data_IF_631877617556
#
_entry.id   IF_631877617556
#
_cell.length_a   1.000
_cell.length_b   1.000
_cell.length_c   1.000
_cell.angle_alpha   90.00
_cell.angle_beta   90.00
_cell.angle_gamma   90.00
#
_symmetry.space_group_name_H-M   'P 1'
#
loop_
_entity.id
_entity.type
_entity.pdbx_description
1 polymer ?
#
# COMPACT_ATOMS: atom_id res chain seq x y z
N UNK A 1 -13.77 -4.77 -14.55
CA UNK A 1 -12.15 -4.40 -14.61
C UNK A 1 -11.13 -3.88 -15.32
N UNK A 2 -10.42 -3.29 -15.90
CA UNK A 2 -9.40 -3.71 -16.76
C UNK A 2 -7.91 -3.87 -16.17
N UNK A 3 -7.36 -4.80 -16.54
CA UNK A 3 -5.94 -4.55 -16.16
C UNK A 3 -5.16 -4.50 -17.65
N UNK A 4 -4.12 -3.31 -16.81
CA UNK A 4 -3.40 -2.73 -17.35
C UNK A 4 -1.84 -3.25 -17.09
N UNK A 5 -1.21 -3.55 -18.01
CA UNK A 5 0.72 -3.92 -17.79
C UNK A 5 1.60 -2.73 -17.95
N UNK A 6 1.32 -2.30 -18.59
CA UNK A 6 2.19 -1.10 -19.76
C UNK A 6 2.02 0.13 -18.69
N UNK A 7 3.16 1.31 -18.77
CA UNK A 7 2.53 2.53 -18.60
C UNK A 7 2.26 2.84 -19.20
N UNK A 8 1.83 2.88 -21.14
CA UNK A 8 1.27 3.88 -22.04
C UNK A 8 -0.04 3.59 -22.20
N UNK A 9 -0.52 2.49 -21.57
CA UNK A 9 -1.57 1.92 -21.37
C UNK A 9 -2.71 2.48 -20.30
N UNK A 10 -1.68 2.69 -18.98
CA UNK A 10 -2.38 3.38 -17.82
C UNK A 10 -2.68 4.85 -17.69
N UNK A 11 -1.52 5.48 -18.83
CA UNK A 11 -1.72 6.57 -18.69
C UNK A 11 -3.04 7.09 -19.94
N UNK A 12 -2.99 6.56 -20.53
CA UNK A 12 -4.22 6.48 -22.20
C UNK A 12 -5.01 6.30 -21.30
N UNK A 13 -5.42 5.50 -20.05
CA UNK A 13 -6.53 5.36 -19.59
C UNK A 13 -6.81 6.21 -18.50
N UNK A 14 -6.00 6.79 -17.61
CA UNK A 14 -6.04 8.02 -16.75
C UNK A 14 -6.34 9.16 -17.41
N UNK A 15 -6.09 9.40 -18.34
CA UNK A 15 -5.75 10.45 -19.08
C UNK A 15 -7.76 10.96 -20.08
N UNK A 16 -7.93 9.65 -20.20
CA UNK A 16 -9.25 9.76 -20.89
C UNK A 16 -9.99 10.04 -19.63
N UNK A 17 -9.77 9.59 -17.91
CA UNK A 17 -10.98 9.62 -17.28
C UNK A 17 -10.49 10.89 -16.97
N UNK A 18 -9.75 11.33 -16.76
CA UNK A 18 -9.19 13.36 -16.49
C UNK A 18 -9.91 14.05 -17.88
N UNK A 19 -9.78 14.01 -18.82
CA UNK A 19 -10.07 14.54 -19.86
C UNK A 19 -11.94 14.52 -19.93
N UNK A 20 -12.71 13.56 -18.88
CA UNK A 20 -13.98 13.03 -18.34
C UNK A 20 -14.33 14.37 -17.26
N UNK A 21 -13.27 14.89 -16.77
CA UNK A 21 -13.35 16.12 -15.33
C UNK A 21 -13.37 14.75 -14.26
N UNK A 22 -13.06 13.49 -14.38
CA UNK A 22 -13.38 12.37 -13.28
C UNK A 22 -12.31 12.41 -12.17
N UNK A 23 -12.72 12.33 -11.27
CA UNK A 23 -12.00 12.34 -9.87
C UNK A 23 -11.06 10.64 -10.03
N UNK A 24 -9.69 10.58 -9.85
CA UNK A 24 -9.13 9.26 -10.10
C UNK A 24 -8.27 8.98 -8.23
N UNK A 25 -8.80 7.84 -8.08
CA UNK A 25 -8.24 7.26 -6.72
C UNK A 25 -7.12 6.32 -6.72
N UNK A 26 -5.81 6.26 -6.36
CA UNK A 26 -5.09 5.17 -6.29
C UNK A 26 -5.24 4.37 -4.92
N UNK A 27 -4.87 3.27 -5.23
CA UNK A 27 -5.07 2.39 -4.19
C UNK A 27 -3.41 1.46 -4.19
N UNK A 28 -2.48 1.56 -4.24
CA UNK A 28 -1.26 0.88 -4.25
C UNK A 28 -0.95 -0.29 -3.27
N UNK A 29 -0.54 -1.50 -3.60
CA UNK A 29 -0.89 -2.39 -2.78
C UNK A 29 0.52 -3.35 -3.84
N UNK A 30 0.97 -4.34 -2.86
CA UNK A 30 1.57 -5.38 -3.71
C UNK A 30 0.93 -6.90 -3.74
N UNK A 31 -0.55 -6.80 -3.66
CA UNK A 31 -1.40 -8.13 -3.89
C UNK A 31 -1.27 -9.29 -2.79
N UNK A 32 -1.62 -10.02 -2.87
CA UNK A 32 -2.05 -10.92 -1.75
C UNK A 32 -3.33 -10.33 -1.06
N UNK A 33 -4.59 -10.01 -1.96
CA UNK A 33 -5.34 -9.20 -1.53
C UNK A 33 -5.89 -9.49 -0.48
N UNK A 34 -6.82 -8.98 0.60
CA UNK A 34 -7.29 -9.37 1.90
C UNK A 34 -8.73 -8.43 2.17
N UNK A 35 -9.35 -8.31 2.95
CA UNK A 35 -10.17 -8.00 3.62
C UNK A 35 -10.39 -6.22 4.01
N UNK A 36 -8.56 -6.20 4.44
CA UNK A 36 -8.19 -5.20 5.02
C UNK A 36 -7.82 -4.30 3.42
N UNK A 37 -7.31 -4.86 2.25
CA UNK A 37 -7.33 -4.05 1.19
C UNK A 37 -8.59 -4.04 0.51
N UNK A 38 -9.37 -4.75 0.47
CA UNK A 38 -11.09 -4.46 -0.20
C UNK A 38 -11.71 -3.26 0.50
N UNK A 39 -11.60 -3.09 1.80
CA UNK A 39 -11.65 -1.73 2.45
C UNK A 39 -10.99 -0.81 2.10
N UNK A 40 -9.83 -0.67 1.29
CA UNK A 40 -8.72 0.43 1.04
C UNK A 40 -9.74 0.63 -0.20
N UNK A 41 -10.14 -0.02 -0.80
CA UNK A 41 -11.15 0.04 -2.60
C UNK A 41 -12.34 0.79 -2.00
N UNK A 42 -12.89 -0.28 -1.09
CA UNK A 42 -14.31 0.76 -0.67
C UNK A 42 -14.42 2.25 -0.38
N UNK A 43 -13.56 2.41 0.46
CA UNK A 43 -13.17 3.61 0.69
C UNK A 43 -12.59 4.79 -0.31
N UNK A 44 -11.61 4.06 -1.59
CA UNK A 44 -11.62 4.88 -2.53
C UNK A 44 -13.16 5.15 -3.43
N UNK A 45 -14.30 4.79 -3.43
CA UNK A 45 -14.92 4.64 -4.38
C UNK A 45 -15.94 5.68 -3.54
N UNK A 46 -15.95 5.78 -2.30
CA UNK A 46 -16.73 6.93 -1.73
C UNK A 46 -16.13 8.25 -1.89
N UNK A 47 -15.20 8.56 -2.70
CA UNK A 47 -14.47 9.58 -2.82
C UNK A 47 -14.00 9.82 -3.60
N UNK A 48 -13.99 8.84 -5.04
CA UNK A 48 -13.73 9.67 -6.49
C UNK A 48 -14.78 8.84 -7.35
N UNK A 49 -14.67 9.14 -8.92
CA UNK A 49 -15.30 8.60 -9.49
C UNK A 49 -14.76 7.15 -10.18
N UNK A 50 -12.94 7.32 -10.26
CA UNK A 50 -12.31 6.30 -10.83
C UNK A 50 -11.59 5.42 -10.00
N UNK A 51 -11.65 4.72 -9.65
CA UNK A 51 -10.46 3.35 -8.45
C UNK A 51 -9.32 2.71 -9.31
N UNK A 52 -8.37 2.96 -9.26
CA UNK A 52 -6.86 2.18 -9.66
C UNK A 52 -6.38 1.57 -8.45
N UNK A 53 -6.23 0.19 -8.33
CA UNK A 53 -5.43 -0.22 -7.85
C UNK A 53 -4.09 -1.15 -8.84
N UNK A 54 -2.55 -0.97 -8.01
CA UNK A 54 -1.73 -1.01 -8.60
C UNK A 54 -1.32 -2.66 -7.72
N UNK A 55 -1.06 -3.88 -8.28
CA UNK A 55 -0.57 -4.35 -7.55
C UNK A 55 1.29 -4.83 -7.75
N UNK A 56 1.71 -4.36 -7.05
CA UNK A 56 3.48 -4.35 -7.35
C UNK A 56 4.21 -4.61 -6.52
N UNK A 57 4.94 -5.81 -6.29
CA UNK A 57 6.08 -6.10 -5.22
C UNK A 57 6.95 -5.61 -5.39
N UNK A 58 7.12 -4.41 -4.78
CA UNK A 58 8.43 -3.62 -5.13
C UNK A 58 10.15 -4.65 -4.63
N UNK A 59 10.73 -4.77 -5.40
CA UNK A 59 12.62 -4.98 -5.11
C UNK A 59 12.88 -4.36 -4.14
N UNK A 60 12.67 -2.91 -4.19
CA UNK A 60 13.60 -1.89 -3.67
C UNK A 60 13.38 -1.87 -2.29
N UNK A 61 12.15 -2.36 -1.65
CA UNK A 61 11.59 -2.27 -0.25
C UNK A 61 11.60 -3.57 0.39
N UNK A 62 12.65 -4.84 -0.17
CA UNK A 62 12.84 -5.77 0.47
C UNK A 62 14.48 -5.91 1.17
N UNK A 63 14.80 -6.19 2.11
CA UNK A 63 16.31 -6.30 2.56
C UNK A 63 16.43 -7.34 2.74
N UNK A 64 15.86 -8.31 2.37
CA UNK A 64 16.32 -9.81 2.29
C UNK A 64 15.68 -10.54 1.11
N UNK A 65 16.14 -10.63 0.11
CA UNK A 65 16.03 -11.72 -1.55
C UNK A 65 15.02 -12.60 -1.01
N UNK A 66 15.03 -13.56 -0.21
CA UNK A 66 14.35 -14.40 0.06
C UNK A 66 12.45 -14.46 0.65
N UNK A 67 13.12 -12.75 1.24
CA UNK A 67 11.33 -12.25 1.55
C UNK A 67 10.78 -11.68 0.35
N UNK A 68 11.36 -11.23 -0.77
CA UNK A 68 10.75 -11.21 -2.14
C UNK A 68 10.44 -12.69 -2.74
N UNK A 69 11.83 -13.77 -2.62
CA UNK A 69 10.97 -14.84 -3.38
C UNK A 69 10.18 -15.53 -2.99
N UNK A 70 9.66 -15.69 -1.84
CA UNK A 70 8.77 -15.91 -0.71
C UNK A 70 7.35 -15.32 -1.08
N UNK A 71 7.55 -13.74 -1.25
CA UNK A 71 5.94 -13.32 -1.41
C UNK A 71 4.55 -13.84 -2.15
N UNK A 72 3.53 -14.03 -1.62
CA UNK A 72 2.79 -14.30 -2.38
C UNK A 72 2.14 -14.25 -2.92
N UNK A 73 2.25 -14.73 -4.57
CA UNK A 73 1.58 -14.27 -6.01
C UNK A 73 0.17 -14.86 -5.95
N UNK A 74 -0.67 -14.18 -5.90
CA UNK A 74 -2.83 -14.47 -6.09
C UNK A 74 -3.20 -13.62 -7.05
N UNK A 75 -2.65 -14.05 -8.12
CA UNK A 75 -3.26 -12.78 -8.85
C UNK A 75 -4.66 -13.21 -9.44
N UNK A 76 -4.90 -14.54 -9.43
CA UNK A 76 -6.65 -14.42 -10.45
C UNK A 76 -7.09 -14.17 -9.58
N UNK A 77 -7.36 -14.91 -7.93
CA UNK A 77 -7.92 -14.31 -6.72
C UNK A 77 -7.70 -12.53 -6.52
N UNK A 78 -7.19 -12.22 -6.71
CA UNK A 78 -6.73 -10.98 -6.67
C UNK A 78 -7.59 -10.12 -7.13
N UNK A 79 -7.38 -10.87 -8.88
CA UNK A 79 -8.47 -9.68 -9.92
C UNK A 79 -10.35 -10.00 -9.58
N UNK A 80 -10.04 -11.23 -9.15
CA UNK A 80 -11.78 -11.66 -8.74
C UNK A 80 -12.06 -11.12 -7.58
N UNK A 81 -11.37 -10.77 -6.46
CA UNK A 81 -11.49 -9.89 -5.55
C UNK A 81 -11.82 -8.27 -5.79
N UNK A 82 -11.13 -7.97 -6.81
CA UNK A 82 -11.04 -6.15 -7.05
C UNK A 82 -12.30 -6.15 -8.18
N UNK A 83 -12.61 -7.06 -8.70
CA UNK A 83 -13.83 -6.83 -9.79
C UNK A 83 -14.73 -6.72 -8.80
N UNK A 84 -15.03 -7.64 -7.74
CA UNK A 84 -16.17 -8.21 -7.33
C UNK A 84 -16.15 -6.70 -6.29
N UNK A 85 -15.15 -5.80 -5.96
CA UNK A 85 -14.92 -4.57 -5.28
C UNK A 85 -15.43 -3.50 -6.92
N UNK A 86 -15.71 -3.60 -7.94
CA UNK A 86 -15.71 -2.51 -9.21
C UNK A 86 -14.61 -1.67 -9.10
N UNK A 87 -13.20 -2.31 -8.99
CA UNK A 87 -12.47 -1.97 -9.39
C UNK A 87 -12.09 -1.21 -10.81
N UNK A 88 -11.92 -0.51 -11.51
CA UNK A 88 -12.22 0.26 -12.59
C UNK A 88 -10.96 -0.75 -13.27
N UNK A 89 -10.04 -0.01 -12.80
CA UNK A 89 -8.32 -0.42 -13.61
C UNK A 89 -7.46 -1.44 -12.42
N UNK A 90 -7.29 -2.34 -12.64
CA UNK A 90 -5.41 -2.97 -12.08
C UNK A 90 -4.56 -2.70 -13.05
N UNK A 91 -3.28 -1.96 -12.30
CA UNK A 91 -2.06 -1.78 -13.23
C UNK A 91 -1.13 -2.84 -12.68
N UNK A 92 -0.81 -3.67 -12.90
CA UNK A 92 0.19 -4.61 -12.69
C UNK A 92 1.24 -5.04 -13.43
N UNK A 93 2.11 -3.91 -13.59
CA UNK A 93 3.28 -3.93 -14.38
C UNK A 93 4.21 -4.94 -13.61
N UNK A 94 5.20 -5.42 -15.07
CA UNK A 94 6.44 -6.05 -14.59
C UNK A 94 7.70 -5.33 -13.92
N UNK A 95 8.46 -5.70 -13.46
CA UNK A 95 9.59 -4.78 -12.70
C UNK A 95 10.34 -4.56 -14.20
N UNK A 96 10.43 -4.82 -15.28
CA UNK A 96 11.17 -4.29 -16.20
C UNK A 96 10.37 -3.20 -16.51
N UNK A 97 9.18 -3.00 -16.80
CA UNK A 97 8.55 -1.89 -16.95
C UNK A 97 8.48 -0.58 -16.05
N UNK A 98 8.94 -1.15 -15.01
CA UNK A 98 8.96 0.01 -13.30
C UNK A 98 10.44 0.46 -13.71
N UNK A 99 11.69 -0.68 -13.74
CA UNK A 99 12.87 -0.43 -13.29
C UNK A 99 13.49 -0.88 -14.72
N UNK A 100 13.31 -0.37 -15.98
CA UNK A 100 14.24 -0.90 -16.90
C UNK A 100 15.59 -1.07 -16.82
N UNK A 101 16.01 -0.46 -15.92
CA UNK A 101 17.64 -0.57 -16.01
C UNK A 101 18.14 -1.27 -14.53
N UNK A 102 17.23 -1.69 -14.34
CA UNK A 102 17.26 -2.27 -12.88
C UNK A 102 16.93 -1.06 -11.67
N UNK A 103 17.15 -1.80 -10.39
CA UNK A 103 17.12 -0.86 -8.97
C UNK A 103 18.31 -0.45 -8.66
N UNK A 104 19.82 -0.93 -8.83
CA UNK A 104 20.75 -0.19 -8.09
C UNK A 104 21.47 1.64 -8.80
N UNK A 105 21.41 2.00 -9.81
CA UNK A 105 21.48 2.94 -10.46
C UNK A 105 20.31 4.28 -10.57
N UNK A 106 18.87 3.52 -9.91
CA UNK A 106 17.15 3.82 -10.05
C UNK A 106 17.60 5.11 -9.31
N UNK A 107 16.89 6.30 -9.48
CA UNK A 107 16.73 7.72 -9.01
C UNK A 107 15.59 7.24 -7.66
N UNK A 108 16.08 7.76 -6.65
CA UNK A 108 15.78 7.77 -5.40
C UNK A 108 15.04 8.96 -4.42
N UNK A 109 14.01 8.64 -3.41
CA UNK A 109 13.28 9.58 -3.25
C UNK A 109 13.54 8.78 -1.47
N UNK A 110 13.31 9.33 -0.70
CA UNK A 110 13.83 9.59 0.50
C UNK A 110 13.32 10.32 1.54
N UNK A 111 13.30 9.73 3.05
CA UNK A 111 12.86 10.75 4.18
C UNK A 111 13.91 10.69 5.48
N UNK A 112 14.83 11.17 5.38
CA UNK A 112 15.77 9.93 6.66
C UNK A 112 15.42 10.31 7.80
N UNK A 113 14.57 11.36 8.38
CA UNK A 113 13.75 11.93 9.61
C UNK A 113 12.93 10.64 10.34
N UNK A 114 11.87 10.07 8.95
CA UNK A 114 10.96 9.55 9.32
C UNK A 114 11.29 7.94 9.04
N UNK A 115 12.18 8.09 8.29
CA UNK A 115 12.62 6.71 7.63
C UNK A 115 13.92 5.92 8.22
N UNK A 116 14.59 6.19 9.24
CA UNK A 116 15.58 5.63 9.92
C UNK A 116 15.23 5.37 11.45
N UNK A 117 13.76 5.66 11.90
CA UNK A 117 13.06 5.51 13.38
C UNK A 117 12.27 3.84 12.97
N UNK A 118 11.92 3.96 14.50
CA UNK A 118 11.19 2.36 14.25
C UNK A 118 11.31 1.45 13.42
N UNK A 119 10.06 0.89 12.68
CA UNK A 119 10.55 -0.31 11.67
C UNK A 119 12.14 0.37 10.99
N UNK A 120 11.48 1.74 10.28
CA UNK A 120 12.94 1.96 9.45
C UNK A 120 14.26 1.45 10.28
N UNK A 121 14.29 1.59 11.76
CA UNK A 121 15.67 1.01 12.08
C UNK A 121 15.96 -0.26 11.90
N UNK A 122 14.76 -0.98 12.31
CA UNK A 122 14.67 -2.66 11.66
C UNK A 122 14.74 -3.06 10.72
N UNK A 123 14.65 -2.07 9.63
CA UNK A 123 14.44 -2.33 8.08
C UNK A 123 15.17 -1.23 7.30
N UNK A 124 16.73 -1.03 7.52
CA UNK A 124 17.17 -0.24 6.18
C UNK A 124 16.99 -0.17 4.91
N UNK A 125 16.82 1.11 4.73
CA UNK A 125 16.45 1.01 3.34
C UNK A 125 14.85 0.75 3.07
N UNK A 126 14.78 0.08 3.79
CA UNK A 126 13.12 -0.12 3.42
C UNK A 126 11.90 0.81 2.80
N UNK A 127 12.19 2.44 3.85
CA UNK A 127 10.96 3.61 3.17
C UNK A 127 12.01 4.24 2.12
N UNK A 128 13.13 4.14 1.76
CA UNK A 128 14.25 4.94 0.70
C UNK A 128 13.11 3.79 -0.57
N UNK A 129 12.81 2.55 -0.75
CA UNK A 129 12.00 1.69 -1.52
C UNK A 129 10.96 2.15 -1.45
N UNK A 130 9.69 2.12 -0.33
CA UNK A 130 8.45 2.84 -0.59
C UNK A 130 8.17 3.89 -1.06
N UNK A 131 9.04 4.65 -0.22
CA UNK A 131 8.74 6.71 -1.00
C UNK A 131 8.90 6.50 -2.70
N UNK A 132 10.05 5.81 -3.01
CA UNK A 132 10.86 5.53 -4.43
C UNK A 132 9.20 4.94 -5.32
N UNK A 133 9.07 3.91 -4.93
CA UNK A 133 7.98 3.32 -5.85
C UNK A 133 6.53 4.16 -5.62
N UNK A 134 6.62 4.52 -4.46
CA UNK A 134 4.82 5.24 -3.96
C UNK A 134 5.05 6.54 -4.76
N UNK A 135 6.39 7.44 -5.03
CA UNK A 135 6.49 8.64 -5.74
C UNK A 135 6.38 7.84 -7.46
N UNK A 136 6.76 7.34 -7.91
CA UNK A 136 6.56 7.08 -9.04
C UNK A 136 4.71 6.53 -9.59
N UNK A 137 4.67 5.81 -8.85
CA UNK A 137 3.20 5.22 -8.99
C UNK A 137 1.99 7.04 -8.95
N UNK A 138 2.61 7.75 -8.14
CA UNK A 138 1.83 9.35 -8.04
C UNK A 138 2.25 9.38 -9.29
N UNK A 139 3.43 9.89 -9.89
CA UNK A 139 4.01 10.54 -11.44
C UNK A 139 3.07 9.42 -12.35
N UNK A 140 3.02 8.65 -12.30
CA UNK A 140 2.57 7.37 -13.35
C UNK A 140 0.76 7.72 -13.59
N UNK A 141 -0.02 7.96 -12.04
CA UNK A 141 -1.32 7.77 -12.33
C UNK A 141 -2.10 9.10 -11.92
N UNK A 142 -0.75 10.55 -11.74
CA UNK A 142 -1.60 11.40 -10.99
C UNK A 142 -2.90 11.06 -10.52
N UNK A 143 -3.13 10.66 -9.57
CA UNK A 143 -4.77 10.07 -8.82
C UNK A 143 -4.84 11.79 -8.16
N UNK A 144 -5.88 12.13 -8.04
CA UNK A 144 -6.75 13.41 -7.10
C UNK A 144 -6.33 12.73 -5.85
N UNK A 145 -6.58 11.80 -5.35
CA UNK A 145 -6.47 10.86 -3.92
C UNK A 145 -6.14 10.07 -3.45
N UNK A 146 -4.46 9.12 -2.76
CA UNK A 146 -4.32 7.87 -2.57
C UNK A 146 -4.70 7.46 -1.27
N UNK A 147 -4.86 5.86 -1.08
CA UNK A 147 -5.99 5.05 0.12
C UNK A 147 -4.99 4.78 0.49
N UNK A 148 -4.17 4.81 2.04
CA UNK A 148 -3.79 3.55 2.62
C UNK A 148 -3.80 3.55 4.06
N UNK A 149 -3.32 2.06 4.17
CA UNK A 149 -3.90 1.98 5.54
C UNK A 149 -3.18 2.14 6.75
N UNK A 150 -3.87 2.39 7.82
CA UNK A 150 -3.40 2.64 8.97
C UNK A 150 -2.54 1.48 9.71
N UNK A 151 -2.72 0.56 9.38
CA UNK A 151 -2.31 -0.58 10.01
C UNK A 151 -0.77 -0.66 9.33
N UNK A 152 0.07 -0.03 8.56
CA UNK A 152 1.40 0.74 8.43
C UNK A 152 1.52 2.05 8.70
N UNK A 153 1.40 2.59 9.83
CA UNK A 153 1.62 3.94 10.33
C UNK A 153 2.12 4.71 9.94
N UNK A 154 3.65 4.06 10.38
CA UNK A 154 4.93 4.74 9.91
C UNK A 154 4.84 5.02 8.56
N UNK A 155 4.87 3.90 7.53
CA UNK A 155 4.33 4.22 6.37
C UNK A 155 3.50 5.53 5.51
N UNK A 156 2.42 5.67 6.38
CA UNK A 156 1.39 5.83 6.11
C UNK A 156 1.83 7.75 6.37
N UNK A 157 2.30 8.09 7.71
CA UNK A 157 3.25 9.44 8.01
C UNK A 157 4.43 9.36 7.28
N UNK A 158 5.28 9.24 6.55
CA UNK A 158 6.03 8.99 5.69
C UNK A 158 5.24 9.20 4.13
N UNK A 159 4.47 9.20 3.71
CA UNK A 159 3.49 9.10 2.09
C UNK A 159 3.26 10.55 2.71
N UNK A 160 2.38 10.83 3.51
CA UNK A 160 1.87 12.21 3.87
C UNK A 160 3.30 13.14 3.94
N UNK A 161 4.19 12.82 4.68
CA UNK A 161 5.50 13.83 4.23
C UNK A 161 5.82 14.13 3.04
N UNK A 162 6.20 12.93 2.49
CA UNK A 162 6.81 12.75 0.76
C UNK A 162 6.00 13.80 0.09
N UNK A 163 4.80 13.71 0.33
CA UNK A 163 3.53 14.72 -0.45
C UNK A 163 3.43 16.09 -0.33
N UNK A 164 3.57 16.40 1.19
CA UNK A 164 3.69 17.64 1.46
C UNK A 164 5.26 18.19 0.89
N UNK A 165 6.25 17.33 1.54
CA UNK A 165 7.25 18.14 1.09
C UNK A 165 7.84 17.95 -0.51
N UNK A 166 7.29 17.51 -1.19
CA UNK A 166 6.93 17.45 -2.76
C UNK A 166 5.83 18.41 -3.34
N UNK A 167 5.10 19.00 -2.82
CA UNK A 167 4.36 19.92 -3.31
C UNK A 167 3.65 19.16 -4.27
N UNK A 168 2.97 17.95 -3.83
CA UNK A 168 2.22 16.85 -4.71
C UNK A 168 0.71 16.99 -4.32
N UNK A 169 -0.10 17.77 -5.60
CA UNK A 169 -1.98 17.82 -5.57
C UNK A 169 -2.54 17.03 -5.09
N UNK A 170 -1.78 15.59 -3.96
CA UNK A 170 -2.58 14.51 -3.53
C UNK A 170 -3.06 14.31 -2.26
N UNK A 171 -4.45 14.20 -2.09
CA UNK A 171 -4.87 13.86 -0.81
C UNK A 171 -4.91 12.58 -0.37
N UNK A 172 -3.69 12.31 0.89
CA UNK A 172 -3.40 11.01 1.16
C UNK A 172 -4.34 10.47 2.27
N UNK A 173 -4.82 9.42 1.77
CA UNK A 173 -6.37 9.18 2.89
C UNK A 173 -5.77 7.78 3.56
N UNK A 174 -5.75 7.81 5.05
CA UNK A 174 -5.37 6.76 6.23
C UNK A 174 -6.94 5.79 6.53
N UNK A 175 -7.00 4.72 6.00
CA UNK A 175 -7.92 3.61 6.45
C UNK A 175 -7.47 3.27 7.83
N UNK A 176 -8.59 2.78 9.08
CA UNK A 176 -8.46 1.91 10.05
C UNK A 176 -8.22 0.41 9.71
N UNK A 177 -6.89 0.30 10.46
CA UNK A 177 -7.14 -1.22 10.32
C UNK A 177 -7.97 -2.25 10.72
N UNK A 178 -8.05 -3.07 9.67
CA UNK A 178 -9.34 -4.28 9.40
C UNK A 178 -8.83 -5.30 10.11
N UNK A 179 -9.40 -5.67 10.81
CA UNK A 179 -9.19 -6.78 11.82
C UNK A 179 -9.73 -8.17 11.43
N UNK A 180 -9.04 -9.60 11.62
CA UNK A 180 -9.97 -10.50 11.94
C UNK A 180 -10.70 -11.26 13.46
N UNK A 181 -11.67 -11.76 13.68
CA UNK A 181 -12.43 -12.27 14.26
C UNK A 181 -11.55 -12.08 16.00
N UNK A 182 -10.55 -12.78 15.99
CA UNK A 182 -9.86 -12.85 16.92
C UNK A 182 -8.77 -11.27 17.50
N UNK A 183 -8.58 -10.26 16.63
CA UNK A 183 -8.67 -9.19 16.68
C UNK A 183 -6.85 -8.64 15.97
N UNK A 184 -6.67 -10.12 15.46
CA UNK A 184 -5.44 -9.70 14.44
C UNK A 184 -5.41 -9.19 13.09
N UNK A 185 -4.51 -7.96 13.02
CA UNK A 185 -4.51 -7.06 12.37
C UNK A 185 -4.32 -8.12 10.71
N UNK A 186 -5.05 -7.94 9.72
CA UNK A 186 -5.06 -8.71 8.64
C UNK A 186 -3.63 -7.75 7.71
N UNK A 187 -3.25 -9.68 7.35
CA UNK A 187 -2.09 -9.18 6.67
C UNK A 187 -1.80 -10.16 5.46
N UNK A 188 -1.16 -9.85 4.36
CA UNK A 188 -0.56 -10.68 3.71
C UNK A 188 -0.03 -12.22 3.98
N UNK A 189 1.11 -11.74 5.29
CA UNK A 189 2.12 -12.53 5.92
C UNK A 189 1.30 -13.18 7.10
N UNK A 190 0.11 -13.40 6.89
CA UNK A 190 -0.93 -14.32 8.49
C UNK A 190 -0.82 -15.13 7.91
N UNK A 191 -0.75 -15.47 6.15
CA UNK A 191 -0.42 -17.20 5.73
C UNK A 191 0.52 -17.60 6.33
N UNK A 192 1.09 -17.17 7.26
CA UNK A 192 2.81 -18.04 7.47
C UNK A 192 2.84 -18.57 8.36
N UNK A 193 1.78 -18.16 9.34
CA UNK A 193 1.52 -18.33 10.58
C UNK A 193 0.46 -19.59 10.74
N UNK A 194 0.82 -20.94 11.84
CA UNK A 194 0.31 -21.78 11.88
C UNK A 194 -1.01 -21.08 12.70
N UNK A 195 -2.11 -22.48 13.16
CA UNK A 195 -3.39 -22.13 13.83
C UNK A 195 -2.99 -21.56 15.40
N UNK A 196 -2.08 -22.05 15.76
CA UNK A 196 -1.53 -21.84 17.14
C UNK A 196 -0.75 -20.57 17.44
N UNK A 197 -0.22 -20.13 16.15
CA UNK A 197 0.86 -18.57 16.13
C UNK A 197 -0.18 -17.64 16.12
N UNK A 198 -1.18 -18.19 14.63
CA UNK A 198 -2.58 -17.13 14.80
C UNK A 198 -3.31 -17.01 15.82
N UNK A 199 -3.98 -17.80 16.76
CA UNK A 199 -4.44 -17.51 18.31
C UNK A 199 -3.38 -17.02 18.88
N UNK A 200 -2.28 -17.16 19.37
CA UNK A 200 -1.67 -16.24 19.98
C UNK A 200 -0.93 -15.34 19.46
N UNK A 201 -0.96 -14.88 18.50
CA UNK A 201 -0.84 -13.31 18.00
C UNK A 201 -1.92 -12.33 18.31
N UNK A 202 -3.00 -12.78 18.71
CA UNK A 202 -4.12 -11.88 19.51
C UNK A 202 -3.93 -11.04 20.27
N UNK A 203 -2.48 -11.72 21.46
CA UNK A 203 -2.09 -10.66 22.45
C UNK A 203 -1.13 -9.39 21.94
N UNK A 204 -1.10 -9.20 20.68
CA UNK A 204 -0.75 -7.92 19.86
C UNK A 204 -1.54 -7.14 20.47
N UNK A 205 -2.81 -7.01 20.02
CA UNK A 205 -4.17 -6.44 20.24
C UNK A 205 -4.61 -5.95 21.60
N UNK A 206 -4.52 -7.25 22.12
CA UNK A 206 -5.08 -7.39 23.89
C UNK A 206 -4.10 -5.69 24.35
N UNK A 207 -2.74 -6.01 23.94
CA UNK A 207 -1.83 -5.18 24.90
C UNK A 207 -1.44 -4.23 24.17
N UNK A 208 -1.75 -3.90 23.32
CA UNK A 208 -2.57 -2.57 22.55
C UNK A 208 -3.60 -1.77 23.04
N UNK A 209 -4.78 -2.52 23.11
CA UNK A 209 -5.36 -1.58 24.01
C UNK A 209 -5.76 -1.69 25.64
N UNK A 210 -4.78 -2.11 25.57
CA UNK A 210 -5.01 -1.91 27.66
C UNK A 210 -3.72 -1.09 27.57
N UNK A 211 -2.97 -0.75 27.16
CA UNK A 211 -1.66 0.50 26.60
C UNK A 211 -2.54 1.61 26.26
N UNK A 212 -3.26 1.62 25.50
CA UNK A 212 -4.57 2.93 25.20
C UNK A 212 -5.65 3.11 26.29
N UNK A 213 -5.86 2.58 27.07
CA UNK A 213 -7.38 2.59 27.94
C UNK A 213 -6.00 3.03 29.49
N UNK A 214 -4.38 2.64 29.81
CA UNK A 214 -3.34 3.65 30.30
C UNK A 214 -3.43 4.77 30.22
N UNK A 215 -3.77 5.35 28.76
CA UNK A 215 -3.03 6.79 28.41
C UNK A 215 -4.27 7.38 28.89
N UNK A 216 -5.56 7.02 27.61
CA UNK A 216 -6.86 7.68 27.97
C UNK A 216 -7.09 7.66 29.49
N UNK A 217 -6.99 6.83 31.10
CA UNK A 217 -6.83 7.15 32.26
C UNK A 217 -6.03 8.28 32.54
N UNK A 218 -4.97 8.50 31.72
CA UNK A 218 -3.92 9.08 32.17
C UNK A 218 -3.18 9.26 32.90
N UNK A 219 -2.91 7.48 32.81
CA UNK A 219 -1.32 6.92 33.20
C UNK A 219 -0.12 6.95 31.90
N UNK A 220 0.76 7.13 32.61
CA UNK A 220 1.96 6.95 31.94
C UNK A 220 3.10 6.19 32.23
#
# INVERSE_FOLDING_TARGET
>A
MQTLHQVKYLRAAVRAEKEHGRRVALVPTMGNLHEGHLQLVRRAHEMADVVIVSIFVNPMQFGDSQDLDNYPRTLAEDQAKLEHEHAHYLFMPENSEIYPHGTEAHTKVNNDALGTILEGHSRPGHFEGVCTIVNKLFNLVQPTLAVFGEKDYQQLAIVRRMAEDLCMPIDIIGVPTVREPNGLAMSSRNSRLSDSERDNARVIYSELQAIKNQIIAGKH
#
